data_IF_580761749733
#
_entry.id   IF_580761749733
#
_cell.length_a   1.000
_cell.length_b   1.000
_cell.length_c   1.000
_cell.angle_alpha   90.00
_cell.angle_beta   90.00
_cell.angle_gamma   90.00
#
_symmetry.space_group_name_H-M   'P 1'
#
loop_
_entity.id
_entity.type
_entity.pdbx_description
1 polymer ?
#
# COMPACT_ATOMS: atom_id res chain seq x y z
N UNK A 1 -6.86 -4.01 6.62
CA UNK A 1 -6.98 -3.63 5.14
C UNK A 1 -6.03 -4.57 4.59
N UNK A 2 -6.52 -4.94 3.36
CA UNK A 2 -5.79 -5.50 2.26
C UNK A 2 -6.04 -5.34 0.86
N UNK A 3 -4.83 -4.17 0.10
CA UNK A 3 -4.96 -4.50 -1.02
C UNK A 3 -3.98 -5.21 -2.02
N UNK A 4 -4.02 -5.87 -2.93
CA UNK A 4 -3.33 -7.18 -3.77
C UNK A 4 -2.95 -5.85 -4.94
N UNK A 5 -1.48 -5.94 -4.85
CA UNK A 5 -0.94 -4.95 -6.14
C UNK A 5 0.15 -6.01 -6.50
N UNK A 6 0.46 -5.32 -8.01
CA UNK A 6 1.23 -6.41 -8.93
C UNK A 6 2.50 -6.20 -8.18
N UNK A 7 3.68 -6.83 -8.34
CA UNK A 7 5.15 -6.78 -8.17
C UNK A 7 5.28 -7.35 -9.67
N UNK A 8 6.72 -7.12 -10.41
CA UNK A 8 7.18 -7.14 -10.87
C UNK A 8 7.61 -9.36 -11.67
N UNK A 9 7.47 -9.85 -10.49
CA UNK A 9 7.59 -11.29 -10.44
C UNK A 9 6.10 -11.53 -10.19
N UNK A 10 4.94 -11.55 -9.73
CA UNK A 10 3.83 -11.63 -9.46
C UNK A 10 2.86 -10.66 -8.70
N UNK A 11 2.44 -10.67 -7.54
CA UNK A 11 1.57 -10.26 -7.11
C UNK A 11 1.86 -10.09 -5.02
N UNK A 12 1.84 -9.29 -4.73
CA UNK A 12 1.53 -9.15 -3.55
C UNK A 12 0.13 -8.80 -2.41
N UNK A 13 -0.45 -9.03 -1.42
CA UNK A 13 -1.15 -8.15 -0.37
C UNK A 13 -0.60 -6.97 0.53
N UNK A 14 -0.62 -6.18 0.37
CA UNK A 14 -0.11 -5.54 1.14
C UNK A 14 -1.19 -5.20 2.54
N UNK A 15 -1.16 -5.43 3.63
CA UNK A 15 -1.53 -4.42 4.58
C UNK A 15 -1.56 -3.20 5.05
N UNK A 16 -2.66 -2.91 4.02
CA UNK A 16 -2.50 -0.69 4.19
C UNK A 16 -2.59 0.18 5.60
N UNK A 17 -2.94 -0.98 6.44
CA UNK A 17 -2.70 0.02 7.89
C UNK A 17 -1.38 -0.19 8.49
N UNK A 18 -0.59 -0.99 7.43
CA UNK A 18 0.79 -1.73 8.71
C UNK A 18 1.56 -0.63 7.50
N UNK A 19 0.91 0.22 6.60
CA UNK A 19 2.13 0.87 5.61
C UNK A 19 2.41 2.44 6.07
N UNK A 20 4.06 2.52 6.28
CA UNK A 20 4.60 3.37 6.84
C UNK A 20 4.66 4.53 6.15
N UNK A 21 4.96 4.21 5.03
CA UNK A 21 6.29 4.76 3.50
C UNK A 21 6.26 4.28 2.68
N UNK A 22 6.26 5.09 1.43
CA UNK A 22 6.21 4.60 -0.03
C UNK A 22 7.09 5.53 -0.89
N UNK A 23 8.15 4.97 -1.54
CA UNK A 23 9.06 5.36 -2.54
C UNK A 23 9.19 5.55 -3.56
N UNK A 24 9.30 6.31 -4.76
CA UNK A 24 9.21 6.14 -6.64
C UNK A 24 10.42 5.73 -6.52
N UNK A 25 10.53 5.01 -7.60
CA UNK A 25 11.84 4.46 -8.10
C UNK A 25 12.11 4.91 -9.39
N UNK A 26 13.12 6.04 -8.64
CA UNK A 26 13.59 7.06 -10.14
C UNK A 26 14.54 6.71 -11.26
N UNK A 27 14.86 5.51 -10.86
CA UNK A 27 15.79 4.48 -11.71
C UNK A 27 14.83 3.90 -12.86
N UNK A 28 13.62 3.30 -12.47
CA UNK A 28 12.88 2.99 -13.26
C UNK A 28 11.74 4.33 -13.92
N UNK A 29 12.10 5.28 -14.17
CA UNK A 29 11.72 6.43 -14.28
C UNK A 29 9.85 6.82 -13.61
N UNK A 30 9.73 5.87 -12.73
CA UNK A 30 8.25 6.18 -11.92
C UNK A 30 7.71 5.27 -11.89
N UNK A 31 8.01 3.97 -12.76
CA UNK A 31 7.16 2.62 -13.23
C UNK A 31 6.40 2.06 -11.91
N UNK A 32 8.17 1.91 -10.85
CA UNK A 32 7.42 0.82 -9.83
C UNK A 32 7.67 2.15 -8.43
N UNK A 33 7.19 1.24 -7.47
CA UNK A 33 6.77 2.00 -6.51
C UNK A 33 7.39 1.20 -4.72
N UNK A 34 8.53 1.31 -4.08
CA UNK A 34 8.77 0.46 -2.80
C UNK A 34 8.30 0.94 -1.99
N UNK A 35 6.72 -0.06 -1.28
CA UNK A 35 6.25 0.31 -0.47
C UNK A 35 6.70 -0.58 1.12
N UNK A 36 7.04 0.62 2.40
CA UNK A 36 7.16 -0.28 3.32
C UNK A 36 6.42 -0.27 4.20
N UNK A 37 6.29 -1.33 5.32
CA UNK A 37 4.91 -1.79 6.09
C UNK A 37 5.98 -2.21 7.43
N UNK A 38 5.42 -1.88 8.59
CA UNK A 38 5.51 -2.17 9.78
C UNK A 38 4.83 -3.45 10.42
N UNK A 39 5.35 -4.61 10.25
CA UNK A 39 4.70 -5.74 11.11
C UNK A 39 3.97 -5.39 12.29
N UNK A 40 3.49 -6.16 13.42
CA UNK A 40 2.94 -6.06 14.78
C UNK A 40 3.82 -6.43 15.63
N UNK A 41 4.81 -7.16 15.05
CA UNK A 41 6.07 -7.29 16.28
C UNK A 41 6.61 -5.98 15.43
N UNK A 42 7.07 -5.43 14.84
CA UNK A 42 7.60 -4.03 15.02
C UNK A 42 8.89 -4.14 13.85
N UNK A 43 8.82 -5.59 13.01
CA UNK A 43 9.88 -5.44 11.86
C UNK A 43 9.15 -4.74 11.06
N UNK A 44 10.07 -4.43 9.86
CA UNK A 44 9.86 -3.05 9.05
C UNK A 44 10.64 -4.50 7.52
N UNK A 45 9.71 -4.06 6.64
CA UNK A 45 9.39 -4.88 5.78
C UNK A 45 8.89 -4.23 4.47
N UNK A 46 9.85 -4.10 3.34
CA UNK A 46 9.47 -3.42 2.14
C UNK A 46 9.28 -4.40 0.90
N UNK A 47 8.52 -3.45 0.12
CA UNK A 47 7.67 -4.40 -1.21
C UNK A 47 7.72 -3.14 -2.03
N UNK A 48 8.59 -3.81 -3.41
CA UNK A 48 8.62 -3.13 -4.60
C UNK A 48 7.32 -3.84 -5.66
N UNK A 49 6.51 -2.75 -5.90
CA UNK A 49 5.55 -3.15 -6.86
C UNK A 49 5.44 -2.36 -7.67
N UNK A 50 5.17 -3.28 -9.25
CA UNK A 50 4.85 -2.24 -10.52
C UNK A 50 3.68 -1.53 -10.76
N UNK A 51 3.80 -0.24 -9.94
CA UNK A 51 2.67 0.67 -10.03
C UNK A 51 3.61 1.98 -9.51
N UNK A 52 3.05 3.04 -10.37
CA UNK A 52 3.58 4.41 -10.06
C UNK A 52 3.20 4.89 -8.97
N UNK A 53 4.01 5.94 -8.71
CA UNK A 53 3.74 6.51 -6.80
C UNK A 53 2.39 6.90 -6.64
N UNK A 54 1.61 7.76 -7.98
CA UNK A 54 0.41 8.02 -7.67
C UNK A 54 -0.54 7.04 -8.00
N UNK A 55 -0.71 6.05 -8.22
CA UNK A 55 -1.39 4.98 -8.71
C UNK A 55 -1.53 4.17 -6.88
N UNK A 56 -0.22 4.06 -6.75
CA UNK A 56 -0.16 3.45 -5.21
C UNK A 56 -0.77 4.45 -3.93
N UNK A 57 -0.88 5.65 -4.11
CA UNK A 57 -0.93 6.76 -3.24
C UNK A 57 -2.76 6.82 -3.79
N UNK A 58 -3.07 6.69 -4.86
CA UNK A 58 -4.72 6.57 -4.98
C UNK A 58 -5.48 5.42 -4.47
N UNK A 59 -4.48 4.04 -4.38
CA UNK A 59 -5.60 2.74 -4.28
C UNK A 59 -5.15 2.74 -2.82
N UNK A 60 -3.85 2.97 -1.88
CA UNK A 60 -4.16 3.26 -0.46
C UNK A 60 -5.20 4.12 0.49
N UNK A 61 -5.30 5.71 -0.46
CA UNK A 61 -5.96 6.71 0.52
C UNK A 61 -7.48 6.46 0.18
N UNK A 62 -7.94 5.55 -1.58
CA UNK A 62 -9.42 4.96 -1.19
C UNK A 62 -9.17 3.70 -0.14
N UNK A 63 -8.60 3.16 -0.25
CA UNK A 63 -8.38 2.14 0.68
C UNK A 63 -8.89 2.76 2.02
N UNK A 64 -8.27 3.51 2.43
CA UNK A 64 -8.55 3.90 4.00
C UNK A 64 -9.76 4.59 3.81
N UNK A 65 -10.28 5.29 3.15
CA UNK A 65 -11.79 5.93 2.88
C UNK A 65 -13.17 4.96 2.94
N UNK A 66 -12.70 3.85 2.33
CA UNK A 66 -13.46 2.75 2.67
C UNK A 66 -13.75 1.90 3.99
N UNK A 67 -12.46 2.25 4.90
CA UNK A 67 -12.29 1.74 6.13
C UNK A 67 -13.10 2.91 7.17
N UNK A 68 -13.05 3.79 6.81
CA UNK A 68 -13.98 5.24 7.62
C UNK A 68 -15.07 4.79 7.48
N UNK A 69 -15.34 4.64 6.18
CA UNK A 69 -17.38 4.91 6.08
C UNK A 69 -17.43 3.08 6.08
N UNK A 70 -16.60 2.36 6.47
CA UNK A 70 -17.23 1.05 6.93
C UNK A 70 -17.41 0.79 8.72
N UNK A 71 -16.52 1.87 8.96
CA UNK A 71 -16.42 1.98 10.45
C UNK A 71 -17.82 2.84 11.02
N UNK A 72 -18.13 4.14 10.30
CA UNK A 72 -19.11 4.73 10.78
C UNK A 72 -20.27 4.24 10.42
N UNK A 73 -20.60 3.38 9.49
CA UNK A 73 -21.53 2.28 9.32
C UNK A 73 -22.20 1.25 10.61
N UNK A 74 -21.06 0.99 11.16
CA UNK A 74 -20.73 0.26 12.61
C UNK A 74 -21.49 0.49 13.65
N UNK A 75 -21.25 1.83 13.91
CA UNK A 75 -21.48 2.44 15.77
C UNK A 75 -22.66 3.08 15.07
N UNK A 76 -23.66 2.69 14.61
CA UNK A 76 -25.22 3.14 14.46
C UNK A 76 -26.13 1.93 14.86
#
# INVERSE_FOLDING_TARGET
MRLKMNTPDDSVIVETNLVTQFYPDHESGGELTTIETVSATGETFSVKVKHSFYQVAHALATAWSVDEKKAEGAAS
#
